data_IF_214964609901
#
_entry.id   IF_214964609901
#
_cell.length_a   1.000
_cell.length_b   1.000
_cell.length_c   1.000
_cell.angle_alpha   90.00
_cell.angle_beta   90.00
_cell.angle_gamma   90.00
#
_symmetry.space_group_name_H-M   'P 1'
#
loop_
_entity.id
_entity.type
_entity.pdbx_description
1 polymer ?
#
# COMPACT_ATOMS: atom_id res chain seq x y z
N UNK A 1 12.87 14.59 0.16
CA UNK A 1 12.54 14.08 1.89
C UNK A 1 11.52 15.23 2.42
N UNK A 2 11.79 16.57 2.57
CA UNK A 2 10.98 16.95 3.15
C UNK A 2 8.91 17.12 2.84
N UNK A 3 8.80 16.37 1.90
CA UNK A 3 7.45 16.25 1.69
C UNK A 3 6.80 15.24 1.84
N UNK A 4 7.59 14.16 1.83
CA UNK A 4 7.25 12.30 2.38
C UNK A 4 7.07 12.92 4.19
N UNK A 5 8.04 13.14 4.70
CA UNK A 5 8.04 13.14 6.04
C UNK A 5 6.59 14.16 6.73
N UNK A 6 6.29 15.35 5.56
CA UNK A 6 5.34 15.81 6.11
C UNK A 6 3.70 15.18 6.06
N UNK A 7 3.41 14.28 4.70
CA UNK A 7 2.59 13.68 4.47
C UNK A 7 2.16 11.90 5.88
N UNK A 8 3.41 11.96 6.08
CA UNK A 8 3.16 10.69 7.16
C UNK A 8 2.56 11.86 8.70
N UNK A 9 3.93 13.11 8.78
CA UNK A 9 3.40 13.80 10.39
C UNK A 9 1.98 14.06 10.53
N UNK A 10 1.15 14.32 9.22
CA UNK A 10 -0.60 14.53 8.82
C UNK A 10 -1.38 13.64 8.99
N UNK A 11 -1.14 12.23 8.62
CA UNK A 11 -1.37 11.30 8.65
C UNK A 11 -1.51 10.46 9.74
N UNK A 12 -0.58 10.70 10.97
CA UNK A 12 -0.38 10.18 12.35
C UNK A 12 -1.21 11.15 13.06
N UNK A 13 -1.20 12.74 12.65
CA UNK A 13 -1.90 13.39 13.00
C UNK A 13 -3.22 13.05 12.61
N UNK A 14 -3.93 12.93 11.96
CA UNK A 14 -5.22 12.34 11.59
C UNK A 14 -5.63 11.35 12.53
N UNK A 15 -4.93 10.01 12.54
CA UNK A 15 -5.03 9.29 13.33
C UNK A 15 -5.16 9.07 14.56
N UNK A 16 -4.05 10.27 15.28
CA UNK A 16 -4.27 10.98 16.93
C UNK A 16 -5.66 11.07 16.71
N UNK A 17 -6.33 11.88 16.06
CA UNK A 17 -7.23 13.06 15.91
C UNK A 17 -8.59 11.56 16.36
N UNK A 18 -8.83 10.72 15.18
CA UNK A 18 -9.65 9.87 14.89
C UNK A 18 -8.57 8.30 14.46
N UNK A 19 -8.80 7.69 15.74
CA UNK A 19 -7.50 6.25 14.98
C UNK A 19 -8.96 5.98 14.22
N UNK A 20 -9.90 6.01 13.99
CA UNK A 20 -10.80 5.16 12.90
C UNK A 20 -10.73 5.69 11.48
N UNK A 21 -10.14 6.88 11.07
CA UNK A 21 -9.96 7.73 9.99
C UNK A 21 -9.32 6.87 8.69
N UNK A 22 -10.04 6.37 8.01
CA UNK A 22 -9.67 5.11 6.73
C UNK A 22 -8.63 5.66 6.13
N UNK A 23 -9.11 7.40 5.73
CA UNK A 23 -7.57 7.82 4.93
C UNK A 23 -6.36 7.80 5.72
N UNK A 24 -6.24 7.97 6.69
CA UNK A 24 -4.63 8.32 7.36
C UNK A 24 -4.50 6.75 7.62
N UNK A 25 -5.22 6.15 7.64
CA UNK A 25 -4.55 4.58 7.23
C UNK A 25 -4.40 4.19 5.93
N UNK A 26 -4.96 4.81 4.90
CA UNK A 26 -4.71 4.49 3.71
C UNK A 26 -3.06 5.21 3.12
N UNK A 27 -3.22 6.19 3.81
CA UNK A 27 -1.63 7.48 3.35
C UNK A 27 -0.55 6.71 3.77
N UNK A 28 -0.72 6.38 5.69
CA UNK A 28 0.44 5.58 6.20
C UNK A 28 0.65 4.23 5.26
N UNK A 29 -0.22 3.70 4.87
CA UNK A 29 -0.01 2.30 4.41
C UNK A 29 0.88 2.63 3.30
N UNK A 30 0.31 3.39 2.33
CA UNK A 30 1.02 3.69 0.77
C UNK A 30 2.55 4.39 1.22
N UNK A 31 2.43 5.39 2.19
CA UNK A 31 3.91 5.88 2.33
C UNK A 31 4.91 4.73 3.32
N UNK A 32 4.29 3.91 3.94
CA UNK A 32 4.94 2.72 4.03
C UNK A 32 5.54 1.91 3.08
N UNK A 33 4.58 1.42 2.78
CA UNK A 33 5.05 1.12 1.11
C UNK A 33 6.50 1.55 0.53
N UNK A 34 6.12 2.42 0.18
CA UNK A 34 7.08 3.53 -0.67
C UNK A 34 8.71 3.52 -0.17
N UNK A 35 8.23 3.96 1.05
CA UNK A 35 9.97 3.89 1.85
C UNK A 35 10.50 2.27 2.10
N UNK A 36 9.67 1.79 2.61
CA UNK A 36 10.43 0.08 2.18
C UNK A 36 10.66 -0.13 0.60
N UNK A 37 10.26 -0.17 -0.02
CA UNK A 37 10.82 -0.19 -1.42
C UNK A 37 12.29 0.38 -2.01
N UNK A 38 12.59 1.89 -0.86
CA UNK A 38 13.51 2.63 -1.77
C UNK A 38 14.27 2.08 -0.36
N UNK A 39 14.24 1.67 0.76
CA UNK A 39 14.96 0.85 1.99
C UNK A 39 16.37 0.10 1.38
N UNK A 40 16.10 -0.42 0.29
CA UNK A 40 17.03 -1.22 0.05
C UNK A 40 18.05 -0.08 -0.34
N UNK A 41 18.09 0.59 -1.58
CA UNK A 41 19.01 1.77 -1.63
C UNK A 41 19.01 2.73 -0.88
N UNK A 42 17.92 2.88 0.12
CA UNK A 42 18.35 3.71 1.30
C UNK A 42 19.32 2.80 2.26
N UNK A 43 19.21 2.14 2.90
CA UNK A 43 20.03 1.30 3.49
C UNK A 43 21.89 0.76 3.55
N UNK A 44 21.60 1.16 1.38
CA UNK A 44 23.10 1.16 1.26
C UNK A 44 23.85 2.31 1.52
N UNK A 45 23.05 3.54 1.48
CA UNK A 45 23.93 4.73 2.19
C UNK A 45 23.59 5.10 3.84
N UNK A 46 22.65 4.64 4.27
CA UNK A 46 22.62 5.24 5.42
C UNK A 46 23.12 5.01 6.53
N UNK A 47 24.45 3.97 6.49
CA UNK A 47 25.04 3.47 7.93
C UNK A 47 26.13 4.62 7.94
N UNK A 48 26.41 5.09 6.83
CA UNK A 48 27.26 5.91 6.48
C UNK A 48 27.24 7.38 6.82
N UNK A 49 25.64 7.47 6.88
CA UNK A 49 25.02 9.26 6.62
C UNK A 49 24.02 9.66 7.61
N UNK A 50 23.49 8.45 7.84
CA UNK A 50 21.74 9.16 8.63
C UNK A 50 21.61 8.43 9.98
N UNK A 51 22.50 7.16 10.70
CA UNK A 51 22.62 6.84 11.81
C UNK A 51 20.81 5.78 11.71
N UNK A 52 19.72 6.23 12.36
CA UNK A 52 18.42 5.57 12.76
C UNK A 52 17.27 5.92 11.49
N UNK A 53 17.63 4.87 10.54
CA UNK A 53 16.88 4.57 9.41
C UNK A 53 15.65 4.95 9.68
N UNK A 54 14.44 5.52 8.75
CA UNK A 54 13.13 5.94 8.74
C UNK A 54 12.57 4.72 9.07
N UNK A 55 11.94 4.51 9.56
CA UNK A 55 10.96 3.05 9.90
C UNK A 55 9.64 2.70 9.04
N UNK A 56 9.73 3.01 7.65
CA UNK A 56 8.86 2.81 6.90
C UNK A 56 9.27 0.72 6.64
N UNK A 57 7.98 -0.16 7.09
CA UNK A 57 8.07 -1.55 6.52
C UNK A 57 7.06 -1.91 5.71
N UNK A 58 7.02 -2.95 5.13
CA UNK A 58 6.26 -3.79 4.31
C UNK A 58 4.94 -4.09 5.35
N UNK A 59 5.47 -4.67 6.17
CA UNK A 59 4.60 -5.26 7.88
C UNK A 59 3.32 -3.83 7.72
N UNK A 60 4.25 -2.58 8.74
CA UNK A 60 3.33 -1.82 8.54
C UNK A 60 2.27 -1.19 7.54
N UNK A 61 3.11 -1.08 6.10
CA UNK A 61 2.16 -0.55 4.72
C UNK A 61 0.96 -1.83 4.75
N UNK A 62 1.38 -3.11 5.13
CA UNK A 62 0.01 -4.10 5.48
C UNK A 62 -1.47 -3.54 6.61
N UNK A 63 -0.40 -3.87 7.80
CA UNK A 63 -1.31 -3.00 9.16
C UNK A 63 -2.32 -2.17 8.22
N UNK A 64 -1.66 -0.77 7.92
CA UNK A 64 -2.36 0.55 7.75
C UNK A 64 -3.47 0.09 6.74
N UNK A 65 -3.10 -0.43 5.62
CA UNK A 65 -4.15 -0.82 4.29
C UNK A 65 -5.31 -2.01 4.60
N UNK A 66 -5.02 -3.07 5.61
CA UNK A 66 -6.06 -3.54 6.41
C UNK A 66 -6.73 -3.12 7.05
N UNK A 67 -6.43 -2.43 7.93
CA UNK A 67 -7.26 -1.00 8.82
C UNK A 67 -8.45 -1.11 8.20
N UNK A 68 -7.69 0.09 7.30
CA UNK A 68 -8.12 0.94 5.98
C UNK A 68 -9.59 0.21 5.21
N UNK A 69 -9.01 -0.96 4.41
CA UNK A 69 -9.99 -1.53 4.06
C UNK A 69 -11.07 -2.89 5.04
N UNK A 70 -10.82 -2.48 6.29
CA UNK A 70 -11.79 -3.06 7.21
C UNK A 70 -12.58 -1.76 7.70
N UNK A 71 -12.26 -0.76 7.50
CA UNK A 71 -12.82 0.51 8.31
C UNK A 71 -13.88 0.98 7.22
N UNK A 72 -13.45 1.02 5.79
CA UNK A 72 -14.42 1.23 4.80
C UNK A 72 -14.28 0.07 3.31
N UNK A 73 -15.35 -1.53 3.61
CA UNK A 73 -14.85 -2.10 2.86
C UNK A 73 -15.47 -1.48 1.59
N UNK A 74 -16.19 -0.47 0.92
CA UNK A 74 -16.89 -0.34 -0.22
C UNK A 74 -15.65 0.49 -0.81
N UNK A 75 -14.56 1.13 -0.56
CA UNK A 75 -13.85 2.12 -1.17
C UNK A 75 -12.42 1.10 -2.08
N UNK A 76 -12.80 1.34 -3.39
CA UNK A 76 -11.92 0.52 -4.04
C UNK A 76 -10.07 0.85 -4.18
N UNK A 77 -9.90 2.44 -4.48
CA UNK A 77 -8.33 2.66 -3.87
C UNK A 77 -8.04 1.68 -2.15
N UNK A 78 -8.89 1.29 -1.11
CA UNK A 78 -8.20 1.09 -0.42
C UNK A 78 -7.62 -0.30 -0.43
N UNK A 79 -8.57 -1.00 -1.14
CA UNK A 79 -8.10 -2.23 -1.61
C UNK A 79 -7.32 -2.81 -3.07
N UNK A 80 -7.52 -2.26 -3.82
CA UNK A 80 -6.12 -1.63 -4.77
C UNK A 80 -4.94 -1.91 -3.95
N UNK A 81 -4.52 -0.70 -3.28
CA UNK A 81 -3.54 -0.31 -3.07
C UNK A 81 -2.61 -1.90 -1.68
N UNK A 82 -3.74 -2.01 -1.17
CA UNK A 82 -3.59 -3.45 -0.35
C UNK A 82 -3.09 -4.64 -1.37
N UNK A 83 -3.90 -4.80 -2.12
CA UNK A 83 -3.99 -5.90 -3.50
C UNK A 83 -2.19 -5.57 -3.96
N UNK A 84 -1.96 -4.46 -4.17
CA UNK A 84 -0.32 -3.55 -5.01
C UNK A 84 0.94 -3.90 -3.62
N UNK A 85 0.49 -3.93 -2.38
CA UNK A 85 1.36 -3.88 -1.16
C UNK A 85 1.64 -5.44 -0.60
N UNK A 86 0.64 -6.26 -1.04
CA UNK A 86 0.67 -7.73 -0.79
C UNK A 86 1.60 -8.41 -2.24
N UNK A 87 1.42 -7.76 -3.13
CA UNK A 87 2.20 -8.23 -4.29
C UNK A 87 3.40 -7.50 -4.38
N UNK A 88 3.72 -6.58 -4.11
CA UNK A 88 5.12 -5.96 -3.36
C UNK A 88 5.81 -6.75 -2.65
N UNK A 89 4.83 -7.47 -1.39
CA UNK A 89 5.55 -8.27 -0.32
C UNK A 89 5.39 -9.86 -0.90
N UNK A 90 5.79 -10.09 -2.20
CA UNK A 90 5.72 -11.09 -2.70
C UNK A 90 4.69 -12.15 -1.96
N UNK A 91 3.24 -12.09 -1.12
CA UNK A 91 2.32 -12.54 -0.94
C UNK A 91 1.05 -12.51 -2.47
N UNK A 92 1.83 -12.89 -3.44
CA UNK A 92 0.95 -13.17 -4.89
C UNK A 92 -0.42 -13.14 -4.75
N UNK A 93 -0.72 -14.66 -4.09
CA UNK A 93 -1.95 -14.73 -4.50
C UNK A 93 -2.86 -14.21 -3.85
N UNK A 94 -2.60 -13.41 -2.26
CA UNK A 94 -3.58 -12.59 -1.57
C UNK A 94 -3.65 -11.09 -2.37
N UNK A 95 -2.35 -10.92 -2.97
CA UNK A 95 -2.75 -9.34 -3.66
C UNK A 95 -3.40 -9.69 -5.10
N UNK A 96 -3.64 -11.17 -5.66
CA UNK A 96 -4.25 -11.53 -6.76
C UNK A 96 -5.84 -11.10 -6.50
N UNK A 97 -6.54 -11.78 -5.02
CA UNK A 97 -7.54 -11.93 -4.51
C UNK A 97 -8.32 -10.38 -3.84
N UNK A 98 -7.41 -9.55 -3.74
CA UNK A 98 -7.53 -8.38 -3.44
C UNK A 98 -7.74 -7.35 -4.50
N UNK A 99 -6.91 -7.67 -5.63
CA UNK A 99 -7.17 -7.00 -7.36
C UNK A 99 -8.65 -7.28 -7.58
N UNK A 100 -8.89 -8.62 -7.54
CA UNK A 100 -9.87 -9.04 -8.86
C UNK A 100 -11.33 -8.39 -7.94
N UNK A 101 -11.31 -8.27 -6.67
CA UNK A 101 -12.49 -8.06 -5.69
C UNK A 101 -12.51 -6.28 -5.72
N UNK A 102 -11.29 -5.94 -5.85
CA UNK A 102 -11.36 -4.48 -5.92
C UNK A 102 -12.48 -4.15 -7.82
N UNK A 103 -11.53 -5.08 -8.49
CA UNK A 103 -12.26 -4.82 -9.68
C UNK A 103 -13.73 -5.32 -9.98
N UNK A 104 -14.11 -6.00 -9.28
CA UNK A 104 -15.60 -6.41 -9.45
C UNK A 104 -16.38 -5.68 -8.18
N UNK A 105 -16.28 -4.52 -7.93
CA UNK A 105 -17.20 -3.84 -7.09
C UNK A 105 -17.16 -2.85 -7.63
N UNK A 106 -18.75 -2.42 -7.34
CA UNK A 106 -19.42 -1.16 -7.98
C UNK A 106 -17.96 0.61 -7.93
N UNK A 107 -18.56 1.35 -9.21
CA UNK A 107 -17.96 2.71 -8.97
C UNK A 107 -18.97 3.48 -8.06
N UNK A 108 -18.14 4.07 -6.68
CA UNK A 108 -18.58 4.42 -6.20
C UNK A 108 -17.63 6.11 -5.86
N UNK A 109 -16.34 6.43 -6.59
CA UNK A 109 -15.97 7.22 -6.12
C UNK A 109 -15.44 7.56 -7.81
N UNK A 110 -14.74 8.91 -7.63
CA UNK A 110 -14.37 10.06 -9.36
C UNK A 110 -12.72 9.22 -9.28
N UNK A 111 -12.42 8.41 -8.29
CA UNK A 111 -10.79 7.96 -8.52
C UNK A 111 -11.19 6.29 -9.11
N UNK A 112 -12.00 6.09 -8.75
CA UNK A 112 -12.02 4.32 -9.25
C UNK A 112 -11.38 4.03 -10.51
N UNK A 113 -12.10 4.86 -11.49
CA UNK A 113 -11.15 4.33 -13.10
C UNK A 113 -9.66 4.29 -12.72
N UNK A 114 -8.91 5.38 -12.21
CA UNK A 114 -7.97 5.18 -12.20
C UNK A 114 -7.11 4.49 -11.67
N UNK A 115 -7.68 3.55 -10.03
CA UNK A 115 -7.39 2.96 -9.60
C UNK A 115 -7.35 1.45 -10.11
N UNK A 116 -8.48 1.35 -10.73
CA UNK A 116 -8.79 -0.03 -11.37
C UNK A 116 -7.98 -0.06 -12.38
N UNK A 117 -7.82 1.02 -13.26
CA UNK A 117 -6.68 1.02 -14.28
C UNK A 117 -5.00 0.40 -13.62
N UNK A 118 -4.82 0.73 -12.32
CA UNK A 118 -3.09 0.46 -11.58
C UNK A 118 -4.21 -0.88 -11.29
N UNK A 119 -4.95 -1.53 -10.42
CA UNK A 119 -5.38 -2.61 -10.39
C UNK A 119 -5.10 -3.73 -11.73
N UNK A 120 -5.75 -3.40 -13.10
CA UNK A 120 -5.19 -4.41 -13.62
C UNK A 120 -4.05 -4.64 -14.21
N UNK A 121 -2.96 -3.54 -14.12
CA UNK A 121 -1.32 -3.77 -14.43
C UNK A 121 -1.18 -4.04 -13.14
N UNK A 122 -1.59 -3.93 -12.12
CA UNK A 122 -0.51 -4.81 -10.99
C UNK A 122 -1.35 -6.36 -11.11
N UNK A 123 -2.05 -6.41 -11.21
CA UNK A 123 -2.41 -8.01 -11.52
C UNK A 123 -2.38 -9.05 -12.66
N UNK A 124 -2.27 -7.95 -14.13
CA UNK A 124 -1.62 -9.04 -14.82
C UNK A 124 0.76 -9.06 -14.67
N UNK A 125 0.64 -7.99 -13.55
CA UNK A 125 2.52 -8.25 -12.69
C UNK A 125 2.26 -9.83 -11.96
N UNK A 126 1.16 -9.82 -11.29
CA UNK A 126 1.18 -10.55 -10.45
C UNK A 126 0.85 -12.05 -11.30
N UNK A 127 -0.31 -11.73 -11.66
CA UNK A 127 -0.47 -13.51 -12.64
C UNK A 127 0.42 -13.89 -13.49
N UNK A 128 1.54 -13.53 -13.89
CA UNK A 128 2.58 -13.44 -14.64
C UNK A 128 3.55 -14.26 -13.32
N UNK A 129 3.52 -13.71 -12.16
CA UNK A 129 4.64 -14.62 -11.05
C UNK A 129 4.25 -15.85 -10.79
N UNK A 130 2.32 -15.78 -10.81
CA UNK A 130 2.44 -16.59 -10.28
C UNK A 130 2.30 -17.87 -11.16
N UNK A 131 2.50 -17.46 -12.22
CA UNK A 131 2.17 -18.79 -13.53
C UNK A 131 3.52 -19.24 -13.87
N UNK A 132 5.05 -18.65 -13.24
CA UNK A 132 6.31 -18.38 -13.42
C UNK A 132 6.62 -19.81 -12.49
N UNK A 133 5.35 -19.96 -11.63
CA UNK A 133 5.85 -21.04 -10.40
C UNK A 133 5.38 -22.22 -10.58
N UNK A 134 4.49 -22.27 -11.73
CA UNK A 134 4.48 -24.04 -11.56
C UNK A 134 5.22 -24.62 -12.26
N UNK A 135 5.72 -26.03 -11.76
CA UNK A 135 6.84 -26.88 -12.41
C UNK A 135 6.10 -27.34 -13.30
#
# INVERSE_FOLDING_TARGET
MRLSRQIEAEADTALALDPDDDLGHHVLGVWNREVAELSGFLRFFATTLYGKLPQGSMDQALVHLRRATSLRPDVVPHRVELGITLADARRYREGEEELDRALSMPTNWVTDDSYRAKAREALARVRRKLGSSRP
#
